data_IF_663622687127
#
_entry.id   IF_663622687127
#
_cell.length_a   1.000
_cell.length_b   1.000
_cell.length_c   1.000
_cell.angle_alpha   90.00
_cell.angle_beta   90.00
_cell.angle_gamma   90.00
#
_symmetry.space_group_name_H-M   'P 1'
#
loop_
_entity.id
_entity.type
_entity.pdbx_description
1 polymer ?
#
# COMPACT_ATOMS: atom_id res chain seq x y z
N UNK A 1 -6.07 -28.46 12.19
CA UNK A 1 -6.51 -29.60 10.74
C UNK A 1 -7.54 -29.06 9.84
N UNK A 2 -7.14 -29.12 8.69
CA UNK A 2 -8.13 -28.80 7.96
C UNK A 2 -8.91 -29.61 6.81
N UNK A 3 -9.79 -29.06 6.27
CA UNK A 3 -10.99 -30.02 5.78
C UNK A 3 -10.41 -30.56 4.44
N UNK A 4 -10.73 -31.81 3.79
CA UNK A 4 -10.37 -32.09 2.77
C UNK A 4 -11.65 -32.54 1.47
N UNK A 5 -11.49 -32.28 -0.07
CA UNK A 5 -12.63 -32.15 -0.93
C UNK A 5 -13.36 -33.69 -0.58
N UNK A 6 -13.17 -34.20 0.37
CA UNK A 6 -13.41 -36.07 -0.14
C UNK A 6 -13.96 -35.75 0.91
N UNK A 7 -14.62 -34.81 2.26
CA UNK A 7 -15.16 -34.66 3.61
C UNK A 7 -14.02 -35.71 4.82
N UNK A 8 -12.80 -35.81 4.20
CA UNK A 8 -11.87 -36.32 5.13
C UNK A 8 -10.84 -34.71 5.94
N UNK A 9 -10.43 -35.08 7.04
CA UNK A 9 -9.21 -34.38 7.43
C UNK A 9 -8.02 -34.43 6.77
N UNK A 10 -7.26 -33.43 7.16
CA UNK A 10 -5.56 -33.71 6.68
C UNK A 10 -5.05 -32.57 7.75
N UNK A 11 -3.66 -32.63 8.07
CA UNK A 11 -2.66 -31.53 8.93
C UNK A 11 -2.37 -30.44 7.41
N UNK A 12 -2.59 -29.68 8.35
CA UNK A 12 -2.05 -28.07 7.06
C UNK A 12 -1.27 -27.67 7.83
N UNK A 13 -0.50 -26.86 7.36
CA UNK A 13 0.29 -25.90 8.11
C UNK A 13 0.33 -24.03 7.58
N UNK A 14 0.18 -23.15 8.30
CA UNK A 14 0.25 -21.50 7.84
C UNK A 14 -0.99 -21.01 9.02
N UNK A 15 -0.38 -19.74 8.57
CA UNK A 15 -1.05 -18.42 9.57
C UNK A 15 -2.54 -18.94 9.82
N UNK A 16 -3.29 -18.71 8.56
CA UNK A 16 -4.62 -19.29 8.56
C UNK A 16 -5.25 -20.29 9.60
N UNK A 17 -4.19 -21.51 9.78
CA UNK A 17 -4.85 -22.59 10.96
C UNK A 17 -4.18 -22.31 12.51
N UNK A 18 -3.41 -21.51 12.39
CA UNK A 18 -3.21 -20.53 14.09
C UNK A 18 -4.27 -19.88 14.65
N UNK A 19 -4.78 -18.69 13.45
CA UNK A 19 -5.95 -17.96 13.79
C UNK A 19 -7.27 -18.59 14.48
N UNK A 20 -7.91 -19.44 14.21
CA UNK A 20 -8.49 -20.06 14.73
C UNK A 20 -8.51 -21.13 16.12
N UNK A 21 -7.33 -21.08 16.15
CA UNK A 21 -7.08 -22.04 17.21
C UNK A 21 -7.09 -20.83 18.45
N UNK A 22 -6.54 -19.85 18.56
CA UNK A 22 -6.35 -18.33 18.98
C UNK A 22 -7.49 -18.11 19.26
N UNK A 23 -8.88 -17.99 18.15
CA UNK A 23 -10.41 -17.66 18.12
C UNK A 23 -11.03 -18.61 18.91
N UNK A 24 -10.81 -19.88 18.92
CA UNK A 24 -11.22 -20.75 20.04
C UNK A 24 -10.68 -20.33 21.41
N UNK A 25 -9.40 -20.42 21.69
CA UNK A 25 -8.66 -19.68 23.19
C UNK A 25 -9.60 -18.52 23.60
N UNK A 26 -9.75 -17.96 22.86
CA UNK A 26 -9.69 -16.56 23.38
C UNK A 26 -11.88 -16.72 23.31
N UNK A 27 -12.55 -17.63 22.89
CA UNK A 27 -14.02 -17.93 22.49
C UNK A 27 -13.92 -18.87 24.37
N UNK A 28 -13.41 -19.71 24.45
CA UNK A 28 -13.28 -20.29 25.87
C UNK A 28 -12.91 -19.39 27.43
N UNK A 29 -12.02 -18.59 26.95
CA UNK A 29 -11.96 -17.69 27.95
C UNK A 29 -13.10 -16.29 28.19
N UNK A 30 -13.94 -15.90 27.41
CA UNK A 30 -14.58 -15.15 27.44
C UNK A 30 -15.85 -16.21 28.09
N UNK A 31 -16.35 -17.51 27.71
CA UNK A 31 -16.97 -18.46 28.42
C UNK A 31 -16.85 -18.57 30.29
N UNK A 32 -15.36 -18.30 30.31
CA UNK A 32 -14.95 -18.26 31.60
C UNK A 32 -15.08 -17.43 32.42
N UNK A 33 -15.39 -16.25 31.67
CA UNK A 33 -15.42 -15.14 32.43
C UNK A 33 -17.47 -14.82 33.06
N UNK A 34 -17.67 -15.57 31.75
CA UNK A 34 -19.13 -15.87 31.52
C UNK A 34 -19.56 -16.99 33.18
N UNK A 35 -19.18 -17.80 32.89
CA UNK A 35 -19.33 -19.08 34.25
C UNK A 35 -19.43 -18.03 35.89
N UNK A 36 -18.25 -17.18 35.74
CA UNK A 36 -17.79 -16.59 36.89
C UNK A 36 -18.84 -15.57 37.48
N UNK A 37 -19.69 -15.46 36.34
CA UNK A 37 -20.47 -13.92 36.43
C UNK A 37 -20.17 -12.92 36.44
N UNK A 38 -18.95 -12.77 35.46
CA UNK A 38 -18.25 -11.82 34.88
C UNK A 38 -18.44 -11.01 33.65
N UNK A 39 -18.57 -10.14 33.45
CA UNK A 39 -19.14 -9.34 32.01
C UNK A 39 -17.72 -10.14 31.16
N UNK A 40 -18.41 -10.14 30.28
CA UNK A 40 -17.19 -10.84 29.37
C UNK A 40 -16.31 -9.72 28.34
N UNK A 41 -15.00 -9.15 28.42
CA UNK A 41 -14.00 -8.39 28.28
C UNK A 41 -13.19 -8.96 27.17
N UNK A 42 -13.31 -8.94 25.79
CA UNK A 42 -12.60 -9.34 24.81
C UNK A 42 -11.03 -8.41 24.91
N UNK A 43 -10.98 -7.47 25.53
CA UNK A 43 -10.00 -6.44 25.25
C UNK A 43 -9.32 -6.96 26.18
N UNK A 44 -9.29 -7.11 27.98
CA UNK A 44 -9.20 -7.94 28.72
C UNK A 44 -8.47 -9.43 28.63
N UNK A 45 -8.89 -10.03 28.04
CA UNK A 45 -8.46 -11.25 27.28
C UNK A 45 -7.40 -11.13 26.22
N UNK A 46 -7.62 -10.38 25.57
CA UNK A 46 -6.47 -9.87 24.44
C UNK A 46 -5.37 -9.48 24.84
N UNK A 47 -5.40 -8.72 26.10
CA UNK A 47 -4.08 -7.98 26.96
C UNK A 47 -3.66 -9.06 27.83
N UNK A 48 -4.11 -10.12 28.65
CA UNK A 48 -4.10 -11.18 29.18
C UNK A 48 -2.81 -12.09 28.45
N UNK A 49 -3.65 -12.19 27.54
CA UNK A 49 -2.73 -13.32 26.17
C UNK A 49 -1.65 -12.61 25.57
N UNK A 50 -1.48 -11.14 25.87
CA UNK A 50 -0.54 -10.72 25.15
C UNK A 50 0.43 -10.07 26.20
N UNK A 51 0.43 -10.37 27.59
CA UNK A 51 1.12 -10.19 28.61
C UNK A 51 1.53 -11.58 29.16
N UNK A 52 0.93 -12.71 29.00
CA UNK A 52 1.45 -13.98 29.19
C UNK A 52 2.32 -14.71 27.99
N UNK A 53 2.62 -14.48 27.37
CA UNK A 53 3.37 -15.00 25.72
C UNK A 53 4.52 -14.96 26.23
N UNK A 54 4.91 -16.41 26.11
CA UNK A 54 6.32 -16.91 26.53
C UNK A 54 7.61 -16.28 25.51
N UNK A 55 8.34 -16.14 25.92
CA UNK A 55 9.69 -15.68 24.94
C UNK A 55 9.90 -16.68 24.00
N UNK A 56 10.54 -16.34 22.93
CA UNK A 56 11.01 -17.21 22.15
C UNK A 56 12.29 -17.32 22.46
N UNK A 57 12.75 -19.03 21.72
CA UNK A 57 14.24 -19.74 21.88
C UNK A 57 15.45 -18.10 21.44
N UNK A 58 16.28 -18.16 22.54
CA UNK A 58 17.54 -17.25 22.21
C UNK A 58 18.31 -17.36 21.17
N UNK A 59 18.60 -18.42 20.63
CA UNK A 59 19.70 -19.22 20.05
C UNK A 59 19.80 -18.48 18.51
N UNK A 60 18.87 -18.19 17.78
CA UNK A 60 19.18 -17.66 16.35
C UNK A 60 18.55 -15.62 16.74
N UNK A 61 19.86 -15.15 16.34
CA UNK A 61 19.90 -13.76 16.20
C UNK A 61 18.32 -13.42 14.88
N UNK A 62 18.22 -14.30 13.85
CA UNK A 62 17.48 -14.04 12.49
C UNK A 62 15.71 -14.52 13.08
N UNK A 63 15.56 -15.71 14.16
CA UNK A 63 14.01 -15.83 14.90
C UNK A 63 13.36 -14.45 15.25
N UNK A 64 14.17 -13.39 16.65
CA UNK A 64 13.64 -12.70 16.99
C UNK A 64 12.72 -11.71 16.63
N UNK A 65 13.05 -11.36 15.28
CA UNK A 65 11.74 -10.44 14.58
C UNK A 65 10.45 -11.41 14.12
N UNK A 66 10.72 -12.66 14.01
CA UNK A 66 9.49 -13.53 13.41
C UNK A 66 8.67 -13.95 14.78
N UNK A 67 8.84 -13.63 16.25
CA UNK A 67 7.89 -13.95 16.95
C UNK A 67 7.25 -12.94 18.04
N UNK A 68 6.90 -12.29 16.99
CA UNK A 68 5.76 -11.15 17.19
C UNK A 68 6.04 -10.19 19.02
N UNK A 69 5.08 -11.30 19.93
CA UNK A 69 4.97 -10.79 21.21
C UNK A 69 5.70 -12.13 21.80
N UNK A 70 5.57 -13.53 21.66
CA UNK A 70 6.08 -14.51 21.98
C UNK A 70 4.54 -15.36 21.26
N UNK A 71 5.28 -17.12 22.47
CA UNK A 71 4.75 -18.08 22.43
C UNK A 71 3.20 -17.91 23.15
N UNK A 72 2.35 -18.51 22.87
CA UNK A 72 1.07 -18.50 23.65
C UNK A 72 0.97 -19.01 24.75
N UNK A 73 0.43 -18.50 25.89
CA UNK A 73 0.65 -19.15 27.25
C UNK A 73 -1.08 -19.17 27.78
N UNK A 74 -1.52 -20.31 27.68
CA UNK A 74 -3.16 -20.40 27.60
C UNK A 74 -3.10 -20.80 29.33
N UNK A 75 -2.00 -21.24 30.06
CA UNK A 75 -2.12 -21.05 31.65
C UNK A 75 -2.10 -19.75 32.39
N UNK A 76 -0.77 -19.06 31.50
CA UNK A 76 -0.89 -17.63 31.64
C UNK A 76 -1.55 -16.28 31.56
N UNK A 77 -1.91 -17.15 30.25
CA UNK A 77 -3.69 -16.12 30.35
C UNK A 77 -5.05 -16.17 30.66
N UNK A 78 -5.00 -17.34 31.37
CA UNK A 78 -6.25 -17.69 32.36
C UNK A 78 -5.85 -17.48 33.45
N UNK A 79 -4.30 -17.47 34.16
CA UNK A 79 -4.39 -17.32 35.51
C UNK A 79 -4.58 -15.59 35.96
N UNK A 80 -4.43 -14.43 34.40
CA UNK A 80 -4.75 -13.18 34.55
C UNK A 80 -5.54 -13.07 34.52
N UNK A 81 -6.53 -13.86 33.59
CA UNK A 81 -7.83 -13.35 33.70
C UNK A 81 -8.93 -14.00 35.35
N UNK A 82 -7.84 -14.72 35.43
CA UNK A 82 -9.00 -15.50 36.98
C UNK A 82 -8.80 -14.79 38.33
N UNK A 83 -7.65 -13.90 38.25
CA UNK A 83 -6.84 -13.70 39.52
C UNK A 83 -6.37 -14.47 40.39
N UNK A 84 -6.14 -15.61 39.76
CA UNK A 84 -5.70 -16.83 40.65
C UNK A 84 -4.28 -16.08 40.98
N UNK A 85 -3.81 -15.82 41.67
CA UNK A 85 -2.23 -15.02 42.23
C UNK A 85 -0.96 -15.78 41.80
N UNK A 86 -0.37 -15.23 41.13
CA UNK A 86 0.99 -15.64 40.52
C UNK A 86 1.88 -16.17 41.83
N UNK A 87 1.58 -17.35 41.67
CA UNK A 87 2.51 -18.00 42.43
C UNK A 87 4.08 -17.89 41.56
N UNK A 88 4.75 -17.00 41.56
CA UNK A 88 6.27 -17.13 40.78
C UNK A 88 7.02 -18.65 41.50
N UNK A 89 7.01 -19.37 40.51
CA UNK A 89 7.78 -20.46 40.89
C UNK A 89 9.13 -20.12 40.43
N UNK A 90 9.59 -19.39 41.41
CA UNK A 90 11.30 -19.24 42.09
C UNK A 90 12.06 -20.08 41.15
N UNK A 91 13.11 -19.68 40.24
CA UNK A 91 14.44 -20.25 40.39
C UNK A 91 15.27 -20.88 41.34
N UNK A 92 15.09 -21.94 41.40
CA UNK A 92 15.31 -22.98 42.56
C UNK A 92 17.38 -22.99 41.80
N UNK A 93 18.34 -22.05 42.13
CA UNK A 93 19.67 -22.25 41.91
C UNK A 93 20.14 -24.08 41.93
N UNK A 94 20.47 -24.69 40.79
CA UNK A 94 20.67 -26.16 41.37
C UNK A 94 22.48 -25.52 41.26
N UNK A 95 22.80 -25.68 42.89
CA UNK A 95 24.14 -25.79 43.16
C UNK A 95 24.97 -26.34 42.61
N UNK A 96 26.46 -26.05 41.31
CA UNK A 96 27.43 -27.16 41.28
C UNK A 96 28.53 -26.16 41.68
N UNK A 97 29.19 -26.47 42.74
CA UNK A 97 30.20 -25.89 43.39
C UNK A 97 31.55 -26.03 41.75
N UNK A 98 32.35 -24.85 42.23
CA UNK A 98 33.57 -25.05 41.63
C UNK A 98 34.29 -24.12 42.81
N UNK A 99 35.52 -24.34 43.01
CA UNK A 99 36.61 -23.83 44.17
C UNK A 99 37.58 -22.86 43.75
N UNK A 100 37.59 -22.51 45.19
CA UNK A 100 38.59 -20.99 44.39
C UNK A 100 39.96 -21.34 44.09
N UNK A 101 40.78 -20.32 43.26
CA UNK A 101 41.66 -19.98 42.91
C UNK A 101 42.15 -18.84 42.72
N UNK A 102 42.76 -17.71 44.02
CA UNK A 102 43.90 -16.90 43.49
C UNK A 102 43.98 -15.63 42.64
N UNK A 103 44.27 -14.56 42.99
CA UNK A 103 44.59 -13.44 43.34
C UNK A 103 46.00 -13.24 41.86
N UNK A 104 46.24 -12.56 40.88
CA UNK A 104 47.36 -11.95 40.65
C UNK A 104 46.80 -10.08 40.33
N UNK A 105 47.82 -9.39 41.11
CA UNK A 105 47.59 -7.42 40.51
C UNK A 105 47.61 -7.07 39.56
N UNK A 106 47.22 -5.85 39.10
CA UNK A 106 47.39 -4.43 39.43
C UNK A 106 47.33 -3.73 39.20
N UNK A 107 47.47 -2.34 39.89
CA UNK A 107 47.24 -0.77 39.75
C UNK A 107 46.78 0.09 38.98
N UNK A 108 46.46 1.04 39.06
CA UNK A 108 45.35 2.30 39.00
C UNK A 108 46.06 3.77 38.73
N UNK A 109 46.34 4.81 38.04
CA UNK A 109 45.20 5.89 38.52
C UNK A 109 44.74 6.69 37.07
N UNK A 110 44.02 7.36 37.65
CA UNK A 110 43.18 8.91 37.07
C UNK A 110 44.33 10.00 36.90
N UNK A 111 43.69 10.96 36.41
CA UNK A 111 43.56 12.49 36.12
C UNK A 111 44.01 12.90 34.69
N UNK A 112 43.55 14.21 34.25
CA UNK A 112 42.70 15.38 35.16
C UNK A 112 42.06 16.51 34.64
N UNK A 113 41.30 17.15 35.37
CA UNK A 113 41.01 18.02 36.01
C UNK A 113 40.11 18.84 34.37
N UNK A 114 39.05 20.23 34.60
CA UNK A 114 38.38 21.32 34.31
C UNK A 114 39.13 22.37 33.31
N UNK A 115 38.60 22.98 32.85
CA UNK A 115 38.06 24.73 32.95
C UNK A 115 36.86 25.67 31.83
N UNK A 116 36.30 25.84 32.60
CA UNK A 116 35.69 27.17 32.79
C UNK A 116 35.82 27.59 31.19
N UNK A 117 34.33 28.32 30.87
CA UNK A 117 33.47 29.79 31.11
C UNK A 117 32.25 29.97 30.43
N UNK A 118 31.52 30.39 30.95
CA UNK A 118 30.12 31.10 30.68
C UNK A 118 29.65 31.25 29.39
N UNK A 119 28.24 31.68 29.13
CA UNK A 119 27.81 32.90 28.03
C UNK A 119 27.58 34.37 28.73
N UNK A 120 27.25 34.78 27.33
CA UNK A 120 26.83 36.23 28.16
C UNK A 120 24.93 36.28 27.33
N UNK A 121 24.21 37.60 27.49
CA UNK A 121 22.97 37.33 27.57
C UNK A 121 22.48 38.39 26.34
N UNK A 122 21.40 38.95 26.09
CA UNK A 122 20.35 39.68 25.02
C UNK A 122 20.40 41.03 25.56
N UNK A 123 20.27 42.55 24.63
CA UNK A 123 19.39 43.29 24.44
C UNK A 123 20.01 43.87 23.26
N UNK A 124 18.84 44.77 22.53
CA UNK A 124 17.87 45.12 22.56
C UNK A 124 16.97 45.55 21.13
N UNK A 125 15.67 44.88 21.50
CA UNK A 125 14.31 46.47 20.39
C UNK A 125 14.81 47.00 19.11
N UNK A 126 14.15 46.56 18.36
CA UNK A 126 12.90 47.43 17.86
C UNK A 126 12.09 47.08 16.20
N UNK A 127 11.18 47.37 16.03
CA UNK A 127 9.84 47.07 15.25
C UNK A 127 10.27 46.92 14.12
N UNK A 128 9.16 46.34 13.01
CA UNK A 128 8.07 46.93 12.38
C UNK A 128 6.98 45.39 12.15
N UNK A 129 5.92 45.35 11.62
CA UNK A 129 4.73 44.84 11.32
C UNK A 129 5.03 43.82 9.76
N UNK A 130 3.98 42.68 9.22
CA UNK A 130 3.00 42.50 9.71
C UNK A 130 3.05 41.49 9.25
N UNK A 131 2.29 39.92 9.90
CA UNK A 131 1.34 38.98 8.94
C UNK A 131 0.75 38.01 9.90
N UNK A 132 -0.84 37.84 9.66
CA UNK A 132 -1.67 37.19 10.51
C UNK A 132 -1.10 35.81 10.95
N UNK A 133 -1.64 35.11 11.97
CA UNK A 133 -1.53 34.06 12.51
C UNK A 133 -2.71 33.68 13.66
N UNK A 134 -3.59 33.21 13.16
CA UNK A 134 -4.63 33.34 14.63
C UNK A 134 -4.84 31.57 15.41
N UNK A 135 -3.61 31.82 16.30
CA UNK A 135 -3.38 30.42 17.00
C UNK A 135 -4.81 29.96 17.34
N UNK A 136 -5.00 28.79 17.37
CA UNK A 136 -6.14 28.01 18.85
C UNK A 136 -5.75 27.92 19.97
N UNK A 137 -6.27 28.36 20.78
CA UNK A 137 -6.04 27.83 22.20
C UNK A 137 -7.76 27.28 22.78
N UNK A 138 -7.22 25.92 23.28
CA UNK A 138 -8.49 24.91 24.02
C UNK A 138 -8.90 25.25 25.42
N UNK A 139 -9.72 25.64 25.84
CA UNK A 139 -10.08 25.98 27.15
C UNK A 139 -11.92 25.61 27.02
N UNK A 140 -11.99 24.21 28.13
CA UNK A 140 -12.56 23.75 28.89
C UNK A 140 -13.94 22.43 28.05
N UNK A 141 -13.70 21.42 28.95
CA UNK A 141 -14.70 20.54 28.80
C UNK A 141 -15.63 20.58 29.82
N UNK A 142 -17.09 19.79 29.58
CA UNK A 142 -18.39 19.46 30.53
C UNK A 142 -18.94 21.21 30.33
N UNK A 143 -20.10 20.70 29.78
CA UNK A 143 -21.22 20.20 30.41
C UNK A 143 -22.68 19.76 29.73
N UNK A 144 -23.44 19.07 29.85
CA UNK A 144 -25.02 18.64 28.98
C UNK A 144 -24.71 17.42 28.13
N UNK A 145 -24.53 16.58 28.59
CA UNK A 145 -25.27 14.99 28.19
C UNK A 145 -26.28 14.93 29.15
N UNK A 146 -27.89 15.20 29.21
CA UNK A 146 -28.92 14.74 29.03
C UNK A 146 -30.22 15.90 28.84
N UNK A 147 -30.83 14.71 28.50
CA UNK A 147 -32.77 15.76 27.91
C UNK A 147 -32.98 15.37 26.51
N UNK A 148 -32.97 14.33 25.65
CA UNK A 148 -33.95 13.84 24.89
C UNK A 148 -34.14 12.06 24.83
N UNK A 149 -34.57 11.65 26.31
CA UNK A 149 -35.21 10.78 26.36
C UNK A 149 -36.41 10.53 27.13
N UNK A 150 -37.54 11.03 25.95
CA UNK A 150 -39.07 11.20 26.34
C UNK A 150 -39.86 11.50 25.16
N UNK A 151 -40.60 10.91 24.11
CA UNK A 151 -41.62 10.67 23.66
C UNK A 151 -41.92 9.88 22.61
N UNK A 152 -42.31 8.64 23.08
CA UNK A 152 -43.01 7.70 22.67
C UNK A 152 -44.64 7.51 22.79
N UNK A 153 -45.42 8.53 21.91
CA UNK A 153 -46.39 7.93 21.89
C UNK A 153 -47.15 7.05 19.94
N UNK A 154 -48.23 6.60 20.22
CA UNK A 154 -48.69 5.58 19.72
C UNK A 154 -49.33 6.07 18.21
N UNK A 155 -48.57 5.60 17.42
CA UNK A 155 -49.41 5.51 15.91
C UNK A 155 -49.64 3.92 15.24
N UNK A 156 -51.07 3.33 15.31
CA UNK A 156 -51.55 1.76 14.91
C UNK A 156 -51.81 2.24 13.56
N UNK A 157 -50.79 1.27 12.35
CA UNK A 157 -51.06 1.02 11.17
C UNK A 157 -51.72 0.03 11.34
N UNK A 158 -53.22 -1.08 11.38
CA UNK A 158 -53.22 -1.92 11.18
C UNK A 158 -53.25 -2.20 9.52
N UNK A 159 -52.18 -4.13 9.17
CA UNK A 159 -52.28 -4.49 7.78
C UNK A 159 -53.65 -5.11 7.72
N UNK A 160 -54.22 -5.06 6.87
CA UNK A 160 -55.14 -6.04 6.30
C UNK A 160 -54.82 -7.56 6.16
N UNK A 161 -55.57 -8.51 6.72
CA UNK A 161 -55.88 -9.52 5.88
C UNK A 161 -57.08 -9.69 4.98
N UNK A 162 -56.18 -10.36 3.72
CA UNK A 162 -57.26 -11.00 3.00
C UNK A 162 -56.92 -12.30 3.28
N UNK A 163 -57.59 -13.21 2.94
CA UNK A 163 -57.55 -14.56 2.24
C UNK A 163 -57.86 -14.90 1.09
N UNK A 164 -57.12 -15.57 0.31
CA UNK A 164 -57.31 -16.37 -0.58
C UNK A 164 -57.04 -17.65 -1.11
N UNK A 165 -58.12 -18.62 -1.13
CA UNK A 165 -57.98 -20.09 -1.13
C UNK A 165 -57.90 -20.27 -2.52
N UNK A 166 -55.86 -20.77 -2.70
CA UNK A 166 -55.95 -21.75 -4.01
C UNK A 166 -55.35 -23.30 -3.66
N UNK A 167 -55.85 -24.22 -4.24
CA UNK A 167 -55.83 -25.72 -3.68
C UNK A 167 -54.70 -26.29 -4.43
N UNK A 168 -53.73 -26.59 -3.54
CA UNK A 168 -52.40 -27.09 -4.97
C UNK A 168 -53.00 -28.95 -5.36
N UNK A 169 -52.80 -29.40 -6.75
CA UNK A 169 -53.28 -30.78 -6.99
C UNK A 169 -52.36 -31.40 -6.49
N UNK A 170 -51.81 -32.68 -5.71
CA UNK A 170 -51.21 -33.29 -5.85
C UNK A 170 -51.33 -34.10 -7.20
N UNK A 171 -50.44 -34.14 -7.66
CA UNK A 171 -49.77 -35.35 -8.92
C UNK A 171 -48.40 -36.22 -8.70
N UNK A 172 -48.55 -37.58 -8.81
CA UNK A 172 -47.72 -38.47 -8.63
C UNK A 172 -46.26 -38.21 -8.91
N UNK A 173 -45.29 -38.54 -8.93
CA UNK A 173 -44.20 -38.96 -9.15
C UNK A 173 -43.65 -39.52 -10.20
N UNK A 174 -43.42 -39.17 -11.64
CA UNK A 174 -42.66 -40.21 -12.49
C UNK A 174 -41.32 -39.33 -12.65
N UNK A 175 -40.28 -41.00 -12.58
CA UNK A 175 -38.72 -40.60 -12.10
C UNK A 175 -38.48 -40.10 -13.88
N UNK A 176 -38.11 -39.57 -14.40
CA UNK A 176 -37.02 -39.13 -15.33
C UNK A 176 -36.00 -38.61 -15.00
N UNK A 177 -34.49 -39.49 -15.70
CA UNK A 177 -33.44 -39.10 -14.85
C UNK A 177 -32.93 -38.23 -15.72
N UNK A 178 -32.82 -36.74 -15.27
CA UNK A 178 -32.22 -35.64 -16.14
C UNK A 178 -30.76 -35.36 -15.22
N UNK A 179 -29.49 -35.83 -15.43
CA UNK A 179 -28.47 -35.29 -14.37
C UNK A 179 -28.09 -34.17 -14.41
N UNK A 180 -29.28 -33.25 -13.88
CA UNK A 180 -28.03 -31.55 -13.21
C UNK A 180 -27.06 -32.02 -12.93
N UNK A 181 -26.27 -31.82 -13.33
CA UNK A 181 -24.59 -31.97 -12.84
C UNK A 181 -24.40 -30.80 -11.71
N UNK A 182 -24.20 -30.38 -10.84
CA UNK A 182 -24.22 -29.36 -9.87
C UNK A 182 -22.73 -28.28 -10.76
N UNK A 183 -23.44 -27.11 -11.02
CA UNK A 183 -21.94 -26.38 -11.47
C UNK A 183 -21.39 -25.76 -10.00
N UNK A 184 -19.72 -26.50 -10.37
CA UNK A 184 -18.65 -26.45 -9.72
C UNK A 184 -18.28 -25.08 -9.29
N UNK A 185 -19.20 -24.33 -8.13
CA UNK A 185 -18.51 -23.04 -7.85
C UNK A 185 -16.91 -23.24 -7.56
N UNK A 186 -16.03 -22.85 -8.40
CA UNK A 186 -14.81 -22.27 -8.50
C UNK A 186 -14.62 -21.49 -7.41
N UNK A 187 -13.85 -21.85 -6.36
CA UNK A 187 -13.63 -20.88 -5.37
C UNK A 187 -12.85 -19.69 -6.29
N UNK A 188 -12.63 -18.43 -5.98
CA UNK A 188 -11.96 -17.88 -6.66
C UNK A 188 -10.44 -18.30 -5.62
N UNK A 189 -9.70 -18.48 -7.25
CA UNK A 189 -8.41 -18.44 -6.05
C UNK A 189 -7.63 -17.45 -6.44
N UNK A 190 -7.53 -17.57 -4.54
CA UNK A 190 -6.15 -16.46 -3.97
C UNK A 190 -4.72 -17.08 -4.01
N UNK A 191 -4.19 -16.57 -5.47
CA UNK A 191 -2.90 -16.83 -5.51
C UNK A 191 -2.11 -16.53 -4.84
N UNK A 192 -2.22 -16.37 -4.01
CA UNK A 192 -1.66 -15.55 -2.48
C UNK A 192 -1.79 -16.66 -1.34
N UNK A 193 -2.90 -17.58 -1.41
CA UNK A 193 -2.87 -18.40 -0.49
C UNK A 193 -1.99 -19.34 0.15
N UNK A 194 -1.42 -19.80 -1.58
CA UNK A 194 -0.64 -20.88 -1.07
C UNK A 194 0.11 -21.40 -1.66
N UNK A 195 1.44 -21.13 -1.94
CA UNK A 195 2.54 -21.19 -2.59
C UNK A 195 3.66 -20.66 -2.45
N UNK A 196 4.80 -21.05 -2.28
CA UNK A 196 5.80 -19.59 -2.21
C UNK A 196 5.82 -18.73 -3.24
N UNK A 197 4.70 -18.22 -3.34
CA UNK A 197 4.71 -17.28 -4.31
C UNK A 197 5.49 -15.72 -4.07
N UNK A 198 6.24 -15.43 -4.43
CA UNK A 198 7.09 -14.02 -4.48
C UNK A 198 6.40 -12.99 -4.41
N UNK A 199 5.91 -12.18 -3.63
CA UNK A 199 4.82 -11.20 -3.65
C UNK A 199 5.03 -9.79 -4.80
N UNK A 200 4.15 -10.29 -5.97
CA UNK A 200 4.45 -9.54 -7.43
C UNK A 200 4.80 -7.95 -6.93
N UNK A 201 5.30 -7.43 -7.04
CA UNK A 201 5.54 -5.74 -7.09
C UNK A 201 4.79 -5.17 -8.53
N UNK A 202 4.73 -4.25 -8.16
CA UNK A 202 4.12 -3.97 -10.04
C UNK A 202 4.65 -1.86 -9.56
N UNK A 203 5.11 -1.16 -10.72
CA UNK A 203 5.57 -0.15 -10.92
C UNK A 203 4.41 0.00 -12.49
N UNK A 204 3.19 0.35 -12.38
CA UNK A 204 2.28 0.79 -13.57
C UNK A 204 2.23 2.49 -13.67
N UNK A 205 2.37 2.63 -15.27
CA UNK A 205 1.53 3.87 -15.65
C UNK A 205 0.46 3.62 -16.46
N UNK A 206 0.15 4.84 -16.78
CA UNK A 206 -1.15 4.70 -17.64
C UNK A 206 -2.24 6.02 -17.28
N UNK A 207 -3.04 5.62 -18.16
CA UNK A 207 -4.77 6.75 -17.47
C UNK A 207 -5.29 6.19 -16.58
N UNK A 208 -5.78 7.24 -15.56
CA UNK A 208 -7.25 6.68 -14.72
C UNK A 208 -8.56 6.78 -14.81
N UNK A 209 -9.27 5.01 -14.95
CA UNK A 209 -10.84 5.65 -14.85
C UNK A 209 -11.45 5.18 -13.90
N UNK A 210 -12.95 4.76 -13.78
CA UNK A 210 -13.70 3.96 -13.36
C UNK A 210 -14.55 3.28 -13.96
N UNK A 211 -14.73 1.77 -13.26
CA UNK A 211 -15.72 0.78 -14.12
C UNK A 211 -16.97 0.51 -12.49
N UNK A 212 -17.97 0.25 -12.57
CA UNK A 212 -18.90 -0.20 -12.28
C UNK A 212 -18.80 -1.62 -11.98
N UNK A 213 -18.43 -2.51 -12.40
CA UNK A 213 -18.24 -4.03 -12.44
C UNK A 213 -19.77 -4.38 -12.93
N UNK A 214 -20.56 -4.11 -12.22
CA UNK A 214 -21.96 -4.44 -12.40
C UNK A 214 -23.02 -3.66 -13.02
N UNK A 215 -23.95 -3.83 -14.07
CA UNK A 215 -24.98 -3.24 -14.05
C UNK A 215 -25.88 -2.72 -12.85
N UNK A 216 -26.02 -3.99 -11.88
CA UNK A 216 -26.78 -3.62 -10.75
C UNK A 216 -25.99 -2.56 -9.80
N UNK A 217 -24.77 -2.45 -9.99
CA UNK A 217 -23.69 -1.60 -9.19
C UNK A 217 -23.83 0.09 -10.01
N UNK A 218 -24.31 0.05 -11.52
CA UNK A 218 -24.30 1.08 -12.15
C UNK A 218 -26.10 1.89 -11.80
N UNK A 219 -26.52 0.59 -11.75
CA UNK A 219 -28.31 1.23 -11.54
C UNK A 219 -28.24 1.70 -10.22
N UNK A 220 -27.48 1.00 -9.09
CA UNK A 220 -27.36 2.11 -7.64
C UNK A 220 -26.78 3.59 -7.35
N UNK A 221 -25.99 3.71 -8.49
CA UNK A 221 -25.32 5.04 -8.36
C UNK A 221 -26.05 5.61 -9.29
N UNK A 222 -27.08 5.19 -10.38
CA UNK A 222 -27.85 6.12 -10.90
C UNK A 222 -29.42 6.14 -10.85
N UNK A 223 -29.65 5.50 -9.07
CA UNK A 223 -31.24 5.78 -8.27
C UNK A 223 -30.01 6.81 -7.22
N UNK A 224 -28.85 6.73 -6.49
CA UNK A 224 -28.23 7.66 -5.74
C UNK A 224 -28.29 8.72 -6.13
N UNK A 225 -27.32 8.64 -7.33
CA UNK A 225 -26.93 10.32 -7.87
C UNK A 225 -28.24 11.14 -7.88
N UNK A 226 -28.19 12.71 -8.06
CA UNK A 226 -29.04 13.41 -8.20
C UNK A 226 -28.97 13.75 -10.10
N UNK A 227 -30.18 14.08 -10.44
CA UNK A 227 -30.58 14.06 -12.23
C UNK A 227 -29.19 14.66 -12.46
N UNK A 228 -28.65 15.95 -12.18
CA UNK A 228 -27.80 17.49 -12.45
C UNK A 228 -26.72 16.95 -11.59
N UNK A 229 -26.29 16.12 -11.34
CA UNK A 229 -24.82 15.83 -10.27
C UNK A 229 -24.22 15.03 -11.40
N UNK A 230 -22.87 15.29 -11.75
CA UNK A 230 -21.49 14.21 -12.34
C UNK A 230 -20.96 13.47 -11.13
N UNK A 231 -20.83 12.17 -11.46
CA UNK A 231 -19.88 10.70 -10.42
C UNK A 231 -19.14 11.81 -9.93
N UNK A 232 -17.93 12.66 -9.92
CA UNK A 232 -17.50 13.39 -9.34
C UNK A 232 -17.90 13.83 -8.00
N UNK A 233 -18.64 15.07 -9.35
CA UNK A 233 -19.42 16.20 -7.78
C UNK A 233 -20.46 15.43 -6.52
N UNK A 234 -20.76 14.10 -6.83
CA UNK A 234 -21.31 13.01 -6.22
C UNK A 234 -20.47 12.65 -4.97
N UNK A 235 -19.10 12.08 -5.76
CA UNK A 235 -18.31 11.43 -4.82
C UNK A 235 -17.52 12.32 -3.95
N UNK A 236 -17.17 13.43 -4.15
CA UNK A 236 -16.79 14.67 -2.90
C UNK A 236 -18.16 14.73 -1.90
N UNK A 237 -19.26 14.84 -2.23
CA UNK A 237 -20.50 15.14 -1.08
C UNK A 237 -20.43 13.30 -0.16
N UNK A 238 -19.91 12.58 -1.07
CA UNK A 238 -20.04 10.82 -0.32
C UNK A 238 -18.73 9.92 -0.38
N UNK A 239 -17.45 10.36 -0.40
CA UNK A 239 -16.51 10.27 -0.35
C UNK A 239 -16.22 8.30 0.32
N UNK A 240 -17.05 7.71 0.49
CA UNK A 240 -17.08 6.36 1.26
C UNK A 240 -17.47 5.56 0.37
N UNK A 241 -18.29 6.24 -0.79
CA UNK A 241 -19.00 5.42 -2.34
C UNK A 241 -17.83 5.20 -3.71
N UNK A 242 -16.44 6.34 -3.13
CA UNK A 242 -15.16 5.52 -3.94
C UNK A 242 -14.82 4.29 -3.45
N UNK A 243 -14.95 3.81 -2.86
CA UNK A 243 -14.72 2.05 -2.80
C UNK A 243 -15.82 1.06 -3.16
N UNK A 244 -16.87 1.62 -3.34
CA UNK A 244 -17.72 0.62 -4.62
C UNK A 244 -17.53 0.62 -5.94
N UNK A 245 -16.83 2.17 -6.51
CA UNK A 245 -15.75 1.67 -7.63
C UNK A 245 -14.67 0.87 -8.14
N UNK A 246 -15.05 0.53 -9.25
CA UNK A 246 -13.32 -0.63 -9.51
C UNK A 246 -12.70 0.99 -9.97
N UNK A 247 -11.78 1.11 -9.76
CA UNK A 247 -10.49 2.66 -10.25
C UNK A 247 -10.08 1.84 -11.12
N UNK A 248 -9.77 2.02 -12.70
CA UNK A 248 -8.98 1.47 -13.72
C UNK A 248 -7.72 1.74 -14.15
N UNK A 249 -6.90 1.99 -14.15
CA UNK A 249 -5.60 2.10 -15.11
C UNK A 249 -5.43 1.50 -16.36
N UNK A 250 -5.36 2.31 -17.50
CA UNK A 250 -5.62 2.25 -18.60
C UNK A 250 -4.55 2.67 -19.82
N UNK A 251 -4.26 1.49 -20.58
CA UNK A 251 -2.92 1.99 -21.89
C UNK A 251 -3.91 2.11 -22.78
N UNK A 252 -3.87 3.34 -23.31
CA UNK A 252 -4.78 3.70 -24.65
C UNK A 252 -6.05 3.12 -25.14
N UNK A 253 -7.21 3.37 -24.07
CA UNK A 253 -8.35 2.86 -23.33
C UNK A 253 -8.03 1.13 -23.35
N UNK A 254 -7.11 0.55 -23.17
CA UNK A 254 -7.58 -0.54 -22.92
C UNK A 254 -7.14 -0.85 -20.82
N UNK A 255 -8.18 -1.00 -20.09
CA UNK A 255 -7.95 -1.90 -18.92
C UNK A 255 -6.54 -2.58 -18.38
N UNK A 256 -5.62 -2.66 -18.35
CA UNK A 256 -4.57 -3.18 -17.60
C UNK A 256 -4.47 -3.80 -16.20
N UNK A 257 -5.11 -2.64 -15.34
CA UNK A 257 -4.94 -2.98 -13.99
C UNK A 257 -6.13 -2.53 -13.46
N UNK A 258 -7.07 -3.10 -11.90
CA UNK A 258 -7.55 -1.85 -11.14
C UNK A 258 -6.55 -1.79 -10.46
N UNK A 259 -7.24 -0.44 -9.72
CA UNK A 259 -6.87 -0.26 -8.22
C UNK A 259 -7.40 -0.47 -7.06
N UNK A 260 -7.17 -0.94 -5.89
CA UNK A 260 -8.13 -1.39 -4.90
C UNK A 260 -6.93 -0.85 -3.65
N UNK A 261 -7.14 0.42 -3.22
CA UNK A 261 -6.70 0.44 -1.64
C UNK A 261 -7.68 0.09 -0.84
N UNK A 262 -6.15 -0.65 0.02
CA UNK A 262 -6.58 -1.37 1.14
C UNK A 262 -5.74 -0.92 2.39
N UNK A 263 -5.46 -1.81 3.69
CA UNK A 263 -5.78 -1.25 4.83
C UNK A 263 -5.52 0.00 5.52
N UNK A 264 -4.85 1.00 6.04
CA UNK A 264 -4.78 1.81 7.06
C UNK A 264 -5.24 2.99 6.22
N UNK A 265 -4.68 3.54 5.36
CA UNK A 265 -4.87 4.63 4.41
C UNK A 265 -5.44 4.68 3.10
N UNK A 266 -6.20 3.53 2.94
CA UNK A 266 -7.30 3.36 1.89
C UNK A 266 -7.92 4.53 1.50
N UNK A 267 -8.77 5.50 2.88
CA UNK A 267 -9.63 6.27 2.40
C UNK A 267 -8.19 7.62 1.89
N UNK A 268 -7.47 8.09 2.12
CA UNK A 268 -6.37 8.99 1.37
C UNK A 268 -6.38 8.53 0.26
N UNK A 269 -5.94 7.53 -0.04
CA UNK A 269 -5.68 6.60 -1.68
C UNK A 269 -6.79 6.75 -2.35
N UNK A 270 -8.18 6.66 -1.74
CA UNK A 270 -9.49 6.59 -2.68
C UNK A 270 -9.43 8.79 -2.89
N UNK A 271 -9.18 9.96 -1.41
CA UNK A 271 -9.02 10.68 -1.84
C UNK A 271 -8.60 11.30 -3.18
N UNK A 272 -7.13 10.74 -3.09
CA UNK A 272 -5.87 11.03 -4.39
C UNK A 272 -6.58 10.70 -5.52
N UNK A 273 -7.17 9.71 -5.82
CA UNK A 273 -7.67 8.91 -7.07
C UNK A 273 -8.84 9.61 -7.75
N UNK A 274 -9.74 10.13 -6.52
CA UNK A 274 -10.72 11.16 -6.67
C UNK A 274 -10.05 12.77 -7.50
N UNK A 275 -9.21 13.07 -6.51
CA UNK A 275 -7.74 14.51 -7.32
C UNK A 275 -7.82 14.45 -8.62
N UNK A 276 -6.72 13.08 -8.49
CA UNK A 276 -6.36 12.46 -10.01
C UNK A 276 -7.28 12.96 -11.03
N UNK A 277 -8.53 12.37 -10.85
CA UNK A 277 -9.37 11.88 -12.17
C UNK A 277 -10.50 13.14 -11.98
N UNK A 278 -10.91 14.31 -11.48
CA UNK A 278 -11.30 15.64 -11.30
C UNK A 278 -10.36 16.63 -11.93
N UNK A 279 -9.00 16.54 -12.36
CA UNK A 279 -8.13 17.36 -12.93
C UNK A 279 -7.75 16.46 -14.54
N UNK A 280 -8.76 17.31 -15.36
CA UNK A 280 -8.27 17.26 -17.01
C UNK A 280 -7.45 17.45 -17.56
N UNK A 281 -6.32 18.64 -16.94
CA UNK A 281 -4.62 18.28 -17.43
C UNK A 281 -3.62 17.39 -16.59
N UNK A 282 -4.49 16.40 -15.96
CA UNK A 282 -3.17 14.82 -15.88
C UNK A 282 -3.32 14.31 -16.96
N UNK A 283 -2.68 14.03 -17.72
CA UNK A 283 -2.27 13.10 -18.52
C UNK A 283 -1.77 11.69 -18.18
N UNK A 284 -1.12 11.50 -16.97
CA UNK A 284 -1.05 10.22 -16.61
C UNK A 284 -0.53 9.99 -15.26
N UNK A 285 -0.78 8.89 -14.66
CA UNK A 285 -0.54 8.85 -13.63
C UNK A 285 0.30 7.94 -13.19
N UNK A 286 1.10 7.18 -11.95
CA UNK A 286 2.11 5.94 -11.78
C UNK A 286 1.38 5.55 -10.50
N UNK A 287 1.64 4.40 -10.91
CA UNK A 287 0.71 3.51 -9.82
C UNK A 287 1.91 2.28 -9.18
N UNK A 288 2.52 2.65 -8.27
CA UNK A 288 3.34 0.89 -7.57
C UNK A 288 2.28 0.62 -6.51
N UNK A 289 2.66 -0.72 -6.83
CA UNK A 289 1.78 -1.47 -5.40
C UNK A 289 2.34 -2.83 -5.56
N UNK A 290 1.47 -3.86 -5.30
CA UNK A 290 1.14 -5.32 -5.21
C UNK A 290 0.14 -5.75 -6.11
N UNK A 291 0.53 -6.90 -6.53
CA UNK A 291 -0.61 -7.80 -7.27
C UNK A 291 -1.63 -8.45 -6.38
N UNK A 292 -2.71 -8.18 -6.08
CA UNK A 292 -3.50 -8.96 -5.24
C UNK A 292 -4.83 -9.26 -5.67
N UNK A 293 -5.04 -10.19 -6.70
CA UNK A 293 -5.50 -11.15 -7.34
C UNK A 293 -6.45 -10.41 -8.69
N UNK A 294 -7.53 -10.67 -8.82
CA UNK A 294 -8.03 -10.25 -9.90
C UNK A 294 -9.81 -9.60 -10.04
N UNK A 295 -10.03 -8.29 -10.42
CA UNK A 295 -11.35 -8.62 -11.12
C UNK A 295 -12.16 -8.19 -12.29
N UNK A 296 -13.03 -8.67 -12.66
CA UNK A 296 -13.94 -8.59 -13.82
C UNK A 296 -14.53 -7.04 -13.44
N UNK A 297 -14.20 -6.30 -15.19
CA UNK A 297 -15.09 -5.13 -15.73
C UNK A 297 -16.26 -5.43 -15.29
N UNK A 298 -17.26 -4.32 -16.06
CA UNK A 298 -18.64 -4.23 -16.96
C UNK A 298 -18.41 -4.71 -18.12
N UNK A 299 -17.41 -4.52 -19.19
CA UNK A 299 -17.17 -5.48 -20.14
C UNK A 299 -16.82 -7.03 -20.19
N UNK A 300 -16.87 -7.32 -19.14
CA UNK A 300 -16.47 -8.26 -18.77
C UNK A 300 -14.98 -9.07 -18.45
N UNK A 301 -14.48 -8.06 -19.19
CA UNK A 301 -12.94 -8.62 -19.49
C UNK A 301 -12.28 -8.68 -17.71
N UNK A 302 -11.57 -9.63 -17.23
CA UNK A 302 -10.76 -9.40 -15.98
C UNK A 302 -9.21 -8.77 -16.15
N UNK A 303 -9.20 -8.39 -15.37
CA UNK A 303 -7.68 -7.62 -14.91
C UNK A 303 -6.99 -7.59 -13.82
N UNK A 304 -5.66 -7.72 -13.33
CA UNK A 304 -5.20 -7.68 -12.09
C UNK A 304 -5.44 -6.58 -11.43
N UNK A 305 -5.11 -6.81 -10.17
CA UNK A 305 -5.61 -5.67 -8.95
C UNK A 305 -4.48 -5.38 -8.58
N UNK A 306 -4.27 -3.86 -8.53
CA UNK A 306 -3.42 -3.17 -7.49
C UNK A 306 -3.33 -2.93 -6.37
N UNK A 307 -2.63 -3.45 -5.13
CA UNK A 307 -3.13 -2.69 -4.05
C UNK A 307 -1.62 -1.89 -4.11
N UNK A 308 -2.25 -0.44 -3.82
CA UNK A 308 -1.17 0.65 -4.66
C UNK A 308 -0.52 1.33 -3.08
N UNK A 309 0.97 1.75 -3.05
CA UNK A 309 1.30 2.60 -2.30
C UNK A 309 0.98 3.53 -2.72
N UNK A 310 0.56 4.32 -1.70
CA UNK A 310 0.17 5.69 -1.72
C UNK A 310 1.49 7.32 -2.01
N UNK A 311 2.48 6.85 -1.11
CA UNK A 311 4.04 7.57 -1.38
C UNK A 311 4.21 7.46 -2.30
N UNK A 312 4.31 6.51 -3.42
CA UNK A 312 4.94 6.46 -4.57
C UNK A 312 3.78 6.73 -5.64
N UNK A 313 2.38 7.06 -5.61
CA UNK A 313 1.70 7.44 -6.83
C UNK A 313 1.68 9.16 -7.00
N UNK A 314 2.37 9.25 -8.09
CA UNK A 314 2.00 10.68 -8.71
C UNK A 314 1.26 10.93 -10.18
N UNK A 315 0.84 11.89 -10.31
CA UNK A 315 0.32 12.50 -11.08
C UNK A 315 0.94 13.21 -12.20
N UNK A 316 1.25 13.60 -13.57
CA UNK A 316 1.37 14.46 -14.16
C UNK A 316 0.97 15.00 -15.35
N UNK A 317 1.58 16.33 -15.75
CA UNK A 317 1.36 16.87 -17.06
C UNK A 317 2.71 16.94 -17.56
N UNK A 318 2.74 17.19 -18.85
CA UNK A 318 3.62 18.04 -19.42
C UNK A 318 3.90 19.49 -19.23
N UNK A 319 2.32 20.26 -18.72
CA UNK A 319 2.15 21.65 -18.44
C UNK A 319 2.78 21.53 -17.01
N UNK A 320 2.26 20.92 -15.99
CA UNK A 320 3.18 21.28 -14.74
C UNK A 320 4.01 20.69 -14.69
N UNK A 321 4.90 19.54 -15.19
CA UNK A 321 6.66 19.44 -14.96
C UNK A 321 6.79 20.13 -15.71
N UNK A 322 6.96 21.09 -16.68
CA UNK A 322 7.68 22.31 -17.27
C UNK A 322 7.15 23.76 -16.14
N UNK A 323 6.01 23.88 -15.61
CA UNK A 323 5.85 25.17 -15.17
C UNK A 323 6.64 25.07 -13.42
N UNK A 324 6.44 24.07 -13.18
CA UNK A 324 7.52 23.13 -11.62
C UNK A 324 8.66 23.71 -11.76
N UNK A 325 9.37 23.40 -13.31
CA UNK A 325 10.86 23.67 -13.46
C UNK A 325 10.96 25.48 -13.86
N UNK A 326 10.32 26.38 -13.49
CA UNK A 326 10.23 27.36 -14.19
C UNK A 326 10.28 28.23 -15.73
N UNK A 327 9.49 26.76 -16.31
CA UNK A 327 9.53 27.16 -17.85
C UNK A 327 8.28 27.44 -18.08
N UNK A 328 7.67 28.97 -18.59
CA UNK A 328 6.48 29.40 -19.15
C UNK A 328 6.41 28.41 -20.50
N UNK A 329 4.96 28.01 -20.61
CA UNK A 329 4.59 27.47 -22.15
C UNK A 329 4.15 28.35 -23.25
N UNK A 330 5.47 28.71 -23.34
CA UNK A 330 5.66 29.05 -24.91
C UNK A 330 6.65 27.80 -25.80
N UNK A 331 5.06 27.53 -26.21
CA UNK A 331 5.55 26.22 -27.03
C UNK A 331 6.65 25.96 -27.83
N UNK A 332 7.27 26.94 -28.52
CA UNK A 332 8.15 27.30 -28.74
C UNK A 332 9.93 26.72 -28.40
N UNK A 333 9.52 26.33 -27.18
CA UNK A 333 10.70 25.95 -25.95
C UNK A 333 11.48 24.54 -26.38
N UNK A 334 12.01 24.35 -26.60
CA UNK A 334 13.05 23.23 -27.35
C UNK A 334 13.09 22.34 -26.09
N UNK A 335 13.50 22.56 -25.04
CA UNK A 335 13.54 21.74 -23.64
C UNK A 335 11.84 20.98 -23.47
N UNK A 336 11.25 21.40 -23.60
CA UNK A 336 9.89 20.81 -23.78
C UNK A 336 9.68 20.38 -24.58
N UNK A 337 9.32 20.67 -25.85
CA UNK A 337 9.68 19.97 -26.99
C UNK A 337 10.46 18.34 -27.07
N UNK A 338 11.65 18.30 -26.22
CA UNK A 338 12.66 17.10 -26.08
C UNK A 338 11.93 15.83 -24.60
N UNK A 339 11.40 16.89 -23.15
CA UNK A 339 10.72 16.05 -22.13
C UNK A 339 9.19 15.75 -22.58
N UNK A 340 8.93 16.24 -23.80
CA UNK A 340 7.23 15.69 -24.28
C UNK A 340 7.66 14.60 -25.13
N UNK A 341 8.59 14.70 -26.01
CA UNK A 341 9.10 13.33 -26.43
C UNK A 341 9.58 12.36 -26.41
N UNK A 342 10.59 13.10 -25.04
CA UNK A 342 10.73 11.42 -23.95
C UNK A 342 9.88 10.99 -23.00
N UNK A 343 8.32 11.67 -22.73
CA UNK A 343 7.40 10.95 -22.16
C UNK A 343 6.68 10.58 -22.99
N UNK A 344 6.31 10.97 -24.43
CA UNK A 344 5.29 10.60 -25.65
C UNK A 344 5.98 8.84 -25.99
N UNK A 345 7.60 8.87 -25.53
CA UNK A 345 8.40 7.73 -26.33
C UNK A 345 7.86 6.26 -25.28
N UNK A 346 8.31 6.80 -23.48
CA UNK A 346 8.17 5.48 -22.38
C UNK A 346 6.69 5.22 -22.54
N UNK A 347 5.54 6.60 -23.21
CA UNK A 347 4.71 5.95 -23.22
C UNK A 347 3.74 5.13 -24.13
N UNK A 348 4.35 5.44 -25.88
CA UNK A 348 3.89 4.53 -26.74
C UNK A 348 5.16 3.96 -27.53
N UNK A 349 6.67 4.11 -27.10
CA UNK A 349 7.45 3.08 -27.95
C UNK A 349 7.81 1.88 -26.82
N UNK A 350 7.49 2.68 -25.85
CA UNK A 350 8.08 1.39 -24.70
C UNK A 350 6.73 1.27 -23.46
N UNK A 351 6.16 1.29 -24.18
CA UNK A 351 3.85 0.36 -23.55
C UNK A 351 4.91 -0.71 -22.23
N UNK A 352 4.44 -0.85 -21.30
CA UNK A 352 4.67 -2.20 -20.79
C UNK A 352 4.08 -2.35 -19.54
N UNK A 353 3.85 -3.75 -18.66
CA UNK A 353 3.36 -3.53 -17.88
C UNK A 353 3.64 -2.75 -16.18
N UNK A 354 4.85 -2.85 -16.33
CA UNK A 354 5.50 -2.17 -14.95
C UNK A 354 5.54 -3.07 -13.69
N UNK A 355 5.69 -4.82 -14.24
CA UNK A 355 6.17 -6.19 -13.81
C UNK A 355 7.59 -6.63 -13.74
N UNK A 356 8.12 -6.57 -14.99
CA UNK A 356 9.28 -7.18 -14.63
C UNK A 356 10.31 -6.02 -13.81
N UNK A 357 11.53 -5.90 -13.56
CA UNK A 357 12.18 -5.07 -13.00
C UNK A 357 13.40 -3.97 -13.82
N UNK A 358 13.21 -4.59 -15.29
CA UNK A 358 13.48 -3.68 -15.99
C UNK A 358 12.24 -2.67 -16.22
N UNK A 359 10.79 -2.92 -16.90
CA UNK A 359 9.67 -2.35 -16.95
C UNK A 359 9.75 -0.74 -15.81
N UNK A 360 9.86 -1.61 -14.34
CA UNK A 360 9.97 -1.07 -13.47
C UNK A 360 10.99 0.39 -13.28
N UNK A 361 11.77 -0.11 -13.53
CA UNK A 361 12.92 0.83 -13.84
C UNK A 361 13.06 2.16 -14.81
N UNK A 362 12.12 1.70 -15.84
CA UNK A 362 11.80 2.39 -17.38
C UNK A 362 10.49 3.25 -17.02
N UNK A 363 9.49 2.90 -15.96
CA UNK A 363 8.47 3.57 -15.71
C UNK A 363 8.98 4.32 -14.37
N UNK A 364 9.03 3.95 -13.80
CA UNK A 364 9.68 4.87 -12.85
C UNK A 364 10.89 6.13 -13.16
N UNK A 365 11.85 6.10 -14.68
CA UNK A 365 12.08 7.11 -14.94
C UNK A 365 11.15 8.18 -15.67
N UNK A 366 10.10 7.46 -15.57
CA UNK A 366 9.24 8.81 -16.66
C UNK A 366 8.68 9.86 -15.45
N UNK A 367 8.37 8.98 -13.96
CA UNK A 367 8.24 9.88 -12.88
C UNK A 367 9.01 10.43 -12.07
N UNK A 368 10.44 10.17 -12.24
CA UNK A 368 11.91 10.45 -11.70
C UNK A 368 11.88 12.17 -12.64
N UNK A 369 11.10 12.87 -13.29
CA UNK A 369 10.89 14.06 -13.64
C UNK A 369 11.79 14.87 -13.56
N UNK A 370 12.33 15.06 -12.10
CA UNK A 370 13.45 16.56 -12.12
C UNK A 370 14.93 16.43 -12.77
N UNK A 371 15.24 14.78 -12.27
CA UNK A 371 16.66 14.36 -12.76
C UNK A 371 16.91 14.08 -14.11
N UNK A 372 15.44 13.69 -15.07
CA UNK A 372 15.12 14.00 -16.75
C UNK A 372 14.89 15.29 -17.27
N UNK A 373 14.72 16.29 -16.38
CA UNK A 373 14.62 17.21 -16.68
C UNK A 373 15.89 17.94 -16.89
N UNK A 374 16.75 18.04 -16.09
CA UNK A 374 18.52 18.42 -16.08
C UNK A 374 19.15 17.94 -17.45
N UNK A 375 18.79 16.60 -17.66
CA UNK A 375 19.27 16.20 -18.81
C UNK A 375 18.62 16.67 -20.28
N UNK A 376 17.27 17.25 -20.20
CA UNK A 376 16.71 17.72 -21.22
C UNK A 376 17.27 19.08 -21.43
N UNK A 377 17.50 19.76 -19.88
CA UNK A 377 18.05 20.97 -20.39
C UNK A 377 19.83 20.93 -20.80
N UNK A 378 20.28 19.96 -20.44
CA UNK A 378 21.99 20.15 -21.42
C UNK A 378 21.79 19.28 -22.51
N UNK A 379 20.95 18.60 -23.02
CA UNK A 379 20.83 17.87 -24.52
C UNK A 379 20.28 19.33 -25.42
N UNK A 380 19.37 20.06 -24.55
CA UNK A 380 18.84 21.21 -25.57
C UNK A 380 19.99 22.24 -25.71
N UNK A 381 20.59 22.88 -24.59
CA UNK A 381 21.81 23.22 -24.49
C UNK A 381 23.06 22.81 -25.84
N UNK A 382 22.89 21.87 -26.50
CA UNK A 382 23.52 21.35 -27.80
C UNK A 382 23.46 21.53 -28.82
N UNK A 383 21.97 21.44 -29.09
CA UNK A 383 21.28 21.08 -30.34
C UNK A 383 20.73 19.55 -30.81
N UNK A 384 20.54 18.51 -29.17
CA UNK A 384 20.37 17.19 -29.84
C UNK A 384 19.16 16.79 -29.00
N UNK A 385 18.51 15.94 -30.20
CA UNK A 385 17.19 15.19 -29.62
C UNK A 385 17.54 13.90 -29.32
N UNK A 386 16.30 13.48 -29.26
CA UNK A 386 16.45 11.92 -28.12
C UNK A 386 16.73 10.97 -29.42
N UNK A 387 17.72 9.82 -29.05
CA UNK A 387 17.68 8.77 -30.31
C UNK A 387 16.99 7.45 -29.76
N UNK A 388 17.68 6.86 -28.10
CA UNK A 388 16.80 6.24 -27.60
C UNK A 388 17.31 5.85 -26.69
N UNK A 389 16.11 5.03 -25.95
CA UNK A 389 15.79 4.44 -24.14
C UNK A 389 16.31 3.58 -24.50
N UNK A 390 17.21 3.23 -23.50
CA UNK A 390 17.62 1.65 -23.40
C UNK A 390 18.01 1.32 -21.80
N UNK A 391 17.67 0.32 -20.87
CA UNK A 391 17.25 -0.34 -19.68
C UNK A 391 18.47 -1.54 -19.55
N UNK A 392 19.24 -1.27 -18.85
CA UNK A 392 20.19 -2.54 -18.14
C UNK A 392 20.87 -2.99 -16.77
N UNK A 393 20.36 -4.21 -16.29
CA UNK A 393 21.24 -4.23 -15.00
C UNK A 393 22.15 -3.65 -14.69
N UNK A 394 22.37 -2.78 -13.74
CA UNK A 394 23.47 -2.08 -13.17
C UNK A 394 24.38 -3.48 -13.04
N UNK A 395 25.71 -3.65 -12.78
CA UNK A 395 27.24 -4.38 -12.72
C UNK A 395 27.62 -3.95 -11.34
N UNK A 396 26.89 -2.85 -10.27
CA UNK A 396 26.94 -2.15 -8.88
C UNK A 396 26.07 -1.61 -8.66
N UNK A 397 25.69 -2.45 -7.90
CA UNK A 397 24.60 -2.85 -6.46
C UNK A 397 24.97 -2.75 -5.19
N UNK A 398 24.29 -2.35 -4.21
CA UNK A 398 24.36 -2.72 -2.75
C UNK A 398 24.12 -4.99 -2.82
N UNK A 399 24.18 -5.09 -2.18
CA UNK A 399 23.71 -6.32 -1.39
C UNK A 399 22.42 -6.11 -1.55
N UNK A 400 21.73 -7.25 -1.99
CA UNK A 400 20.08 -7.34 -2.16
C UNK A 400 19.15 -6.11 -2.76
N UNK A 401 20.21 -5.00 -3.22
CA UNK A 401 19.68 -4.62 -4.21
C UNK A 401 19.20 -4.90 -5.71
N UNK A 402 18.22 -4.65 -6.30
CA UNK A 402 18.15 -4.83 -7.72
C UNK A 402 17.96 -3.71 -8.58
N UNK A 403 19.52 -3.18 -8.87
CA UNK A 403 19.48 -1.62 -9.83
C UNK A 403 19.23 -1.77 -11.27
N UNK A 404 18.81 -1.13 -12.43
CA UNK A 404 19.37 -1.22 -12.99
C UNK A 404 19.25 0.20 -14.13
N UNK A 405 20.56 0.16 -15.23
CA UNK A 405 20.83 1.34 -15.42
C UNK A 405 20.15 2.04 -16.74
N UNK A 406 19.32 3.09 -16.71
CA UNK A 406 18.54 3.65 -17.80
C UNK A 406 19.43 4.54 -18.39
N UNK A 407 19.61 4.64 -19.50
CA UNK A 407 20.90 5.21 -20.50
C UNK A 407 19.33 6.04 -21.50
N UNK A 408 19.79 7.22 -21.66
CA UNK A 408 19.09 7.57 -22.69
C UNK A 408 20.53 8.57 -23.79
N UNK A 409 20.06 8.10 -25.20
CA UNK A 409 21.11 8.53 -26.24
C UNK A 409 20.48 9.50 -26.51
N UNK A 410 20.96 10.31 -27.22
CA UNK A 410 20.69 11.44 -27.55
C UNK A 410 21.94 12.31 -29.36
N UNK A 411 21.54 12.50 -30.00
CA UNK A 411 21.99 12.45 -31.22
C UNK A 411 22.11 14.03 -32.25
N UNK A 412 22.63 14.34 -32.57
CA UNK A 412 22.39 15.85 -33.31
C UNK A 412 21.95 15.53 -34.88
N UNK A 413 20.33 16.32 -34.79
CA UNK A 413 19.59 16.26 -35.89
C UNK A 413 20.41 17.05 -37.51
N UNK A 414 21.11 18.07 -37.27
CA UNK A 414 21.97 18.63 -38.22
C UNK A 414 23.05 17.81 -38.71
N UNK A 415 23.45 17.14 -37.79
CA UNK A 415 24.92 16.40 -38.21
C UNK A 415 24.97 15.07 -37.01
N UNK A 416 24.57 14.08 -38.25
CA UNK A 416 24.61 12.62 -38.23
C UNK A 416 26.47 12.06 -37.94
N UNK A 417 27.34 13.47 -37.72
CA UNK A 417 28.60 12.40 -37.89
C UNK A 417 29.25 13.05 -36.49
N UNK A 418 28.31 13.76 -35.53
CA UNK A 418 28.54 14.52 -34.75
C UNK A 418 28.80 13.47 -33.05
N UNK A 419 29.22 13.09 -33.08
CA UNK A 419 29.53 11.71 -31.53
C UNK A 419 27.74 12.16 -30.67
N UNK A 420 27.61 11.30 -30.28
CA UNK A 420 26.15 11.21 -29.53
C UNK A 420 26.51 11.19 -28.11
N UNK A 421 26.20 12.38 -27.38
CA UNK A 421 25.58 12.77 -26.09
C UNK A 421 24.72 11.24 -25.35
N UNK A 422 25.26 10.51 -24.03
CA UNK A 422 24.55 9.09 -23.73
C UNK A 422 24.54 10.12 -21.96
N UNK A 423 23.60 9.61 -21.43
CA UNK A 423 23.31 10.16 -20.31
C UNK A 423 22.51 8.58 -19.41
N UNK A 424 23.00 8.70 -17.97
CA UNK A 424 22.80 7.62 -17.47
C UNK A 424 22.59 7.84 -15.95
N UNK A 425 21.81 7.27 -15.27
CA UNK A 425 21.27 7.40 -14.32
C UNK A 425 20.83 5.92 -13.66
N UNK A 426 20.97 5.51 -12.76
CA UNK A 426 20.68 4.01 -11.97
C UNK A 426 19.69 3.93 -10.76
N UNK A 427 18.65 3.08 -11.25
CA UNK A 427 17.40 3.12 -10.24
C UNK A 427 17.27 1.51 -9.76
N UNK A 428 17.08 1.93 -8.31
CA UNK A 428 16.85 0.43 -7.92
C UNK A 428 15.44 0.46 -7.55
N UNK A 429 14.86 -0.74 -7.97
CA UNK A 429 13.41 -1.51 -7.96
C UNK A 429 13.48 -2.53 -7.32
N UNK A 430 14.39 -2.78 -6.17
CA UNK A 430 13.97 -3.77 -4.89
C UNK A 430 13.05 -4.05 -4.61
N UNK A 431 12.43 -2.72 -4.05
CA UNK A 431 11.07 -2.29 -3.59
C UNK A 431 10.18 -1.73 -4.14
N UNK A 432 8.90 -1.88 -3.92
CA UNK A 432 7.87 -0.98 -4.45
C UNK A 432 7.93 -0.10 -5.22
N UNK A 433 8.33 0.84 -4.22
CA UNK A 433 8.71 2.56 -4.65
C UNK A 433 10.02 2.80 -4.75
N UNK A 434 10.48 2.81 -6.38
CA UNK A 434 12.01 2.94 -6.79
C UNK A 434 13.05 3.79 -6.04
N UNK A 435 14.15 3.70 -6.17
CA UNK A 435 14.81 4.84 -5.85
C UNK A 435 15.78 5.06 -6.60
N UNK A 436 16.18 6.73 -7.33
CA UNK A 436 17.44 6.74 -7.92
C UNK A 436 18.12 6.63 -7.00
N UNK A 437 19.83 6.38 -7.44
CA UNK A 437 21.17 5.85 -7.11
C UNK A 437 21.80 6.59 -7.80
N UNK A 438 22.57 8.40 -6.81
CA UNK A 438 23.56 8.97 -7.26
C UNK A 438 23.05 10.07 -8.05
N UNK A 439 24.36 10.52 -8.67
CA UNK A 439 23.98 11.24 -9.94
C UNK A 439 24.10 10.99 -10.67
N UNK A 440 23.15 11.59 -11.98
CA UNK A 440 23.34 11.59 -13.63
C UNK A 440 25.08 11.10 -13.97
N UNK A 441 25.19 10.83 -14.81
CA UNK A 441 26.86 10.89 -15.40
C UNK A 441 26.36 10.82 -16.81
N UNK A 442 27.49 11.54 -17.97
CA UNK A 442 26.89 12.04 -19.14
C UNK A 442 28.49 11.95 -19.92
N UNK A 443 28.44 11.24 -20.78
CA UNK A 443 29.88 10.99 -21.42
C UNK A 443 29.42 11.08 -23.44
N UNK A 444 30.14 11.21 -24.22
CA UNK A 444 30.17 11.57 -25.49
C UNK A 444 30.80 10.18 -26.11
N UNK A 445 30.07 9.47 -26.59
CA UNK A 445 29.66 8.21 -27.76
C UNK A 445 30.35 8.44 -29.18
N UNK A 446 31.28 7.96 -30.01
CA UNK A 446 31.39 8.09 -31.23
C UNK A 446 31.19 6.74 -31.56
N UNK A 447 30.95 6.87 -33.35
CA UNK A 447 30.75 5.84 -33.91
C UNK A 447 31.83 4.84 -33.86
N UNK A 448 31.47 3.36 -33.77
CA UNK A 448 32.82 2.75 -33.84
C UNK A 448 32.27 1.60 -34.95
N UNK A 449 32.78 1.58 -36.30
CA UNK A 449 32.11 0.70 -37.25
C UNK A 449 33.44 -0.13 -37.07
N UNK A 450 32.74 -1.45 -36.58
CA UNK A 450 33.79 -2.97 -36.74
C UNK A 450 33.67 -3.02 -37.69
N UNK A 451 34.53 -2.89 -38.60
CA UNK A 451 34.65 -3.52 -40.39
C UNK A 451 35.36 -4.75 -40.20
#
# INVERSE_FOLDING_TARGET
>A
MGAKPDGGTALKSGTSFAAPIVSGIVALLLSIQLQRGEQPDPHGIRDAILKSALPCNRQNSLDNRRCLVGIINISGAKALITQEGVQEVSNQEVMIQASEVNNIDREVPSQLTETVIQAPNKEEVQQVSNQEQVMIQASEINKIDQQVANQLTETVIQAPKEESSYSVPVMAMQSAAANVAPSSVAPSECATCGGNGTIQIVYALGELGTDFGTEARRDSFTQAMPSDTNLLDYLDQTPWEAKSLIWTLSLDATPIYAIAPTGPFASETYSRLRDYLADEGIERISVPGYIGGSIRLLSGQVVPVIIPEIRGMYSWSVAALLGGLGYQEDGNNQAEQQLRDYLNRIYYDYRNLGITPEERALNFSATNAFQVSEVMIEATGTNRALDSIAVEKSPICRPDSDCYDVKLRFFDPENDQRSKRIFRFTIDVSDVIPVTIGQVRSWNQSFWHHS
#
